data_IF_739936436375
#
_entry.id   IF_739936436375
#
_cell.length_a   1.000
_cell.length_b   1.000
_cell.length_c   1.000
_cell.angle_alpha   90.00
_cell.angle_beta   90.00
_cell.angle_gamma   90.00
#
_symmetry.space_group_name_H-M   'P 1'
#
loop_
_entity.id
_entity.type
_entity.pdbx_description
1 polymer ?
#
# COMPACT_ATOMS: atom_id res chain seq x y z
N UNK A 1 -0.25 22.03 8.87
CA UNK A 1 -0.10 23.12 10.30
C UNK A 1 0.69 21.98 11.25
N UNK A 2 2.22 22.18 11.25
CA UNK A 2 2.68 20.96 11.96
C UNK A 2 2.20 21.09 13.32
N UNK A 3 1.63 20.05 14.06
CA UNK A 3 1.79 19.65 14.75
C UNK A 3 0.81 18.01 14.65
N UNK A 4 0.41 17.15 16.01
CA UNK A 4 0.35 15.78 16.29
C UNK A 4 -0.64 14.61 14.88
N UNK A 5 -0.25 14.25 14.73
CA UNK A 5 -1.20 13.85 13.35
C UNK A 5 -1.74 12.23 13.67
N UNK A 6 -2.65 12.79 14.52
CA UNK A 6 -3.83 11.79 15.06
C UNK A 6 -5.04 10.84 13.61
N UNK A 7 -4.71 9.67 13.58
CA UNK A 7 -5.64 9.36 12.57
C UNK A 7 -6.90 8.16 13.44
N UNK A 8 -7.90 7.73 13.18
CA UNK A 8 -8.77 7.22 13.56
C UNK A 8 -9.28 6.66 12.68
N UNK A 9 -9.42 5.11 12.24
CA UNK A 9 -10.82 4.57 11.04
C UNK A 9 -11.67 4.21 12.26
N UNK A 10 -12.98 4.51 11.10
CA UNK A 10 -14.16 3.93 11.60
C UNK A 10 -14.69 2.76 11.12
N UNK A 11 -15.15 1.80 11.47
CA UNK A 11 -16.01 0.87 10.75
C UNK A 11 -17.48 0.48 11.22
N UNK A 12 -18.31 0.11 9.73
CA UNK A 12 -19.54 0.21 9.82
C UNK A 12 -19.82 -1.42 10.66
N UNK A 13 -19.13 -2.25 10.21
CA UNK A 13 -19.05 -3.85 10.55
C UNK A 13 -17.62 -3.93 11.34
N UNK A 14 -17.75 -4.95 12.27
CA UNK A 14 -16.14 -5.66 12.80
C UNK A 14 -15.23 -5.75 11.97
N UNK A 15 -13.91 -5.29 11.78
CA UNK A 15 -13.04 -6.04 10.84
C UNK A 15 -11.87 -6.05 11.81
N UNK A 16 -10.94 -7.31 11.72
CA UNK A 16 -9.84 -8.37 12.30
C UNK A 16 -8.45 -7.43 11.79
N UNK A 17 -8.37 -6.84 10.84
CA UNK A 17 -7.63 -6.65 10.00
C UNK A 17 -7.42 -5.14 9.63
N UNK A 18 -6.53 -4.38 9.08
CA UNK A 18 -6.27 -3.23 8.67
C UNK A 18 -4.56 -3.14 7.66
N UNK A 19 -4.38 -3.04 6.64
CA UNK A 19 -3.79 -2.87 6.10
C UNK A 19 -3.38 -1.45 5.43
N UNK A 20 -2.44 -1.14 5.15
CA UNK A 20 -2.22 0.56 4.70
C UNK A 20 -1.04 0.44 4.55
N UNK A 21 -0.83 1.22 3.01
CA UNK A 21 0.76 1.79 2.68
C UNK A 21 1.51 3.26 3.75
N UNK A 22 1.93 3.16 4.14
CA UNK A 22 2.53 4.11 5.11
C UNK A 22 3.99 4.68 4.45
N UNK A 23 4.31 6.20 4.80
CA UNK A 23 5.41 7.22 3.88
C UNK A 23 5.48 8.02 5.05
N UNK A 24 7.12 7.88 5.89
CA UNK A 24 7.37 9.11 6.59
C UNK A 24 8.63 9.86 6.22
N UNK A 25 8.84 10.98 6.38
CA UNK A 25 10.21 11.87 6.24
C UNK A 25 9.50 13.11 5.90
N UNK A 26 10.77 13.89 5.18
CA UNK A 26 10.42 15.67 4.75
C UNK A 26 9.36 15.63 4.07
N UNK A 27 8.65 16.43 4.97
CA UNK A 27 7.10 16.84 4.34
C UNK A 27 7.48 17.78 3.01
N UNK A 28 6.09 18.45 2.58
CA UNK A 28 5.95 19.09 1.06
C UNK A 28 6.19 20.96 1.55
N UNK A 29 6.68 21.37 3.44
CA UNK A 29 6.23 22.40 3.39
C UNK A 29 7.81 23.15 4.03
N UNK A 30 8.05 24.32 3.47
CA UNK A 30 9.34 25.07 4.04
C UNK A 30 9.74 24.63 6.00
N UNK A 31 10.51 23.56 5.85
CA UNK A 31 10.84 23.70 7.26
C UNK A 31 10.66 22.08 8.10
N UNK A 32 10.20 21.36 7.66
CA UNK A 32 10.13 19.75 7.73
C UNK A 32 11.73 19.05 6.68
N UNK A 33 12.43 18.89 7.72
CA UNK A 33 13.82 18.55 7.19
C UNK A 33 14.17 17.52 8.10
N UNK A 34 13.64 17.18 9.13
CA UNK A 34 13.52 15.49 9.66
C UNK A 34 13.83 14.70 8.96
N UNK A 35 14.52 13.11 8.79
CA UNK A 35 14.17 12.01 8.18
C UNK A 35 14.68 11.24 9.36
N UNK A 36 14.10 11.66 10.75
CA UNK A 36 14.30 10.70 11.80
C UNK A 36 13.31 9.65 11.90
N UNK A 37 11.61 9.89 11.35
CA UNK A 37 10.36 9.04 11.13
C UNK A 37 9.72 9.16 12.33
N UNK A 38 8.80 8.46 13.02
CA UNK A 38 8.36 9.03 14.41
C UNK A 38 7.19 7.91 14.51
N UNK A 39 6.86 7.85 15.75
CA UNK A 39 6.30 6.63 16.72
C UNK A 39 4.69 7.15 16.62
N UNK A 40 3.82 5.98 16.49
CA UNK A 40 2.44 6.14 16.71
C UNK A 40 1.97 4.79 18.18
N UNK A 41 1.12 5.23 18.66
CA UNK A 41 0.53 4.65 19.24
C UNK A 41 -0.91 4.06 19.00
N UNK A 42 -1.07 2.97 19.12
CA UNK A 42 -2.27 2.45 18.45
C UNK A 42 -3.35 1.90 19.16
N UNK A 43 -4.82 2.21 19.07
CA UNK A 43 -5.55 1.61 19.97
C UNK A 43 -6.89 1.01 19.78
N UNK A 44 -7.09 0.11 19.36
CA UNK A 44 -8.43 -0.77 19.12
C UNK A 44 -9.51 -0.21 20.59
N UNK A 45 -10.97 0.19 19.72
CA UNK A 45 -12.10 0.22 20.31
C UNK A 45 -12.12 -0.93 21.65
N UNK A 46 -11.50 -2.19 21.56
CA UNK A 46 -11.86 -3.82 21.83
C UNK A 46 -10.79 -3.00 23.00
N UNK A 47 -9.98 -2.30 23.26
CA UNK A 47 -8.26 -2.09 23.86
C UNK A 47 -7.24 -2.64 23.86
N UNK A 48 -7.26 -3.78 22.71
CA UNK A 48 -6.12 -3.85 22.12
C UNK A 48 -5.04 -2.71 21.78
N UNK A 49 -4.20 -2.51 21.96
CA UNK A 49 -3.12 -1.96 22.02
C UNK A 49 -1.66 -1.96 21.50
N UNK A 50 -0.82 -1.32 20.93
CA UNK A 50 0.60 -1.27 20.18
C UNK A 50 1.37 -0.04 19.75
N UNK A 51 2.69 -0.33 19.64
CA UNK A 51 3.35 1.14 18.88
C UNK A 51 3.75 0.49 17.39
N UNK A 52 3.94 1.38 16.82
CA UNK A 52 4.10 1.36 15.18
C UNK A 52 5.56 2.30 15.25
N UNK A 53 6.62 1.95 14.86
CA UNK A 53 7.68 3.01 14.98
C UNK A 53 8.40 2.59 13.49
N UNK A 54 8.01 3.96 12.53
CA UNK A 54 8.47 4.11 11.23
C UNK A 54 10.23 5.00 11.23
N UNK A 55 10.88 4.71 10.46
CA UNK A 55 12.06 5.03 10.54
C UNK A 55 12.60 5.46 8.96
N UNK A 56 12.58 6.32 8.58
CA UNK A 56 13.20 6.61 6.89
C UNK A 56 14.25 6.79 6.91
N UNK A 57 15.26 6.03 6.41
CA UNK A 57 16.68 6.49 6.21
C UNK A 57 16.99 7.98 4.92
N UNK A 58 16.47 8.40 5.07
CA UNK A 58 16.25 9.46 4.10
C UNK A 58 16.01 9.27 2.54
N UNK A 59 15.23 8.18 2.35
CA UNK A 59 15.22 7.67 1.18
C UNK A 59 13.89 8.21 0.58
N UNK A 60 12.44 8.29 1.60
CA UNK A 60 11.34 8.37 1.47
C UNK A 60 10.60 7.18 1.17
N UNK A 61 10.90 6.47 2.19
CA UNK A 61 10.88 4.92 2.76
C UNK A 61 9.17 4.51 2.15
N UNK A 62 8.61 3.74 1.57
CA UNK A 62 7.14 3.79 1.53
C UNK A 62 6.78 2.07 2.19
N UNK A 63 6.42 1.64 3.01
CA UNK A 63 5.89 0.77 3.94
C UNK A 63 4.54 0.28 3.50
N UNK A 64 4.66 -1.25 3.55
CA UNK A 64 3.19 -1.78 3.50
C UNK A 64 3.04 -2.34 4.85
N UNK A 65 1.57 -2.08 6.09
CA UNK A 65 1.66 -2.61 6.91
C UNK A 65 0.54 -3.31 7.19
N UNK A 66 0.47 -4.48 7.77
CA UNK A 66 -0.74 -4.83 8.72
C UNK A 66 -0.87 -5.18 9.51
N UNK A 67 -1.69 -4.97 10.61
CA UNK A 67 -2.12 -4.46 11.89
C UNK A 67 -3.35 -5.82 11.44
N UNK A 68 -3.09 -6.90 12.95
CA UNK A 68 -4.34 -7.97 13.17
C UNK A 68 -4.19 -7.49 14.62
N UNK A 69 -5.48 -8.05 14.58
CA UNK A 69 -6.45 -7.96 16.04
C UNK A 69 -6.44 -9.38 16.44
N UNK A 70 -6.80 -9.67 17.88
CA UNK A 70 -7.25 -11.03 17.97
C UNK A 70 -8.70 -10.98 18.47
N UNK A 71 -9.15 -9.78 18.56
CA UNK A 71 -10.80 -9.16 18.89
C UNK A 71 -11.32 -8.11 17.89
N UNK A 72 -11.86 -8.73 16.80
CA UNK A 72 -12.75 -8.16 15.73
C UNK A 72 -12.83 -6.77 16.50
N UNK A 73 -12.43 -5.21 15.49
CA UNK A 73 -12.82 -4.09 16.29
C UNK A 73 -13.79 -2.88 15.34
N UNK A 74 -13.83 -2.19 15.86
CA UNK A 74 -15.04 -0.98 14.65
C UNK A 74 -14.29 0.34 14.65
N UNK A 75 -13.21 0.67 15.48
CA UNK A 75 -12.55 1.58 15.37
C UNK A 75 -10.96 1.02 15.68
N UNK A 76 -9.92 1.70 14.86
CA UNK A 76 -8.21 1.89 15.60
C UNK A 76 -8.18 3.03 15.12
N UNK A 77 -7.53 3.77 16.42
CA UNK A 77 -7.03 4.92 16.52
C UNK A 77 -4.91 4.97 16.14
N UNK A 78 -4.48 5.68 15.91
CA UNK A 78 -2.98 6.04 16.02
C UNK A 78 -3.27 7.71 16.53
N UNK A 79 -2.23 7.62 17.30
CA UNK A 79 -1.97 9.23 18.15
C UNK A 79 -0.38 8.92 17.73
N UNK A 80 0.11 10.07 17.62
CA UNK A 80 1.52 10.24 17.55
C UNK A 80 2.02 10.77 18.78
N UNK A 81 3.33 9.76 19.29
CA UNK A 81 3.49 10.12 20.86
C UNK A 81 4.33 11.85 20.27
N UNK A 82 4.44 12.12 19.69
CA UNK A 82 5.11 13.64 19.85
C UNK A 82 5.41 14.44 18.66
N UNK A 83 5.21 15.71 18.48
CA UNK A 83 5.10 16.60 17.10
C UNK A 83 6.42 16.96 16.80
N UNK A 84 6.98 16.22 16.07
CA UNK A 84 8.20 15.85 15.04
C UNK A 84 7.88 16.89 13.71
N UNK A 85 9.09 17.36 13.38
CA UNK A 85 9.24 18.27 12.36
C UNK A 85 8.95 17.19 10.78
N UNK A 86 8.18 16.00 11.11
CA UNK A 86 8.03 14.91 9.80
C UNK A 86 6.42 14.95 9.22
N UNK A 87 6.04 15.00 8.64
CA UNK A 87 5.06 14.29 8.06
C UNK A 87 4.76 12.90 7.77
N UNK A 88 3.87 12.21 8.25
CA UNK A 88 3.28 11.21 7.98
C UNK A 88 2.28 10.84 6.83
N UNK A 89 2.17 10.47 5.75
CA UNK A 89 1.49 9.85 4.51
C UNK A 89 0.82 8.59 4.39
N UNK A 90 -0.88 8.20 5.04
CA UNK A 90 -1.18 7.13 5.26
C UNK A 90 -1.77 7.35 3.69
N UNK A 91 -1.87 5.96 3.36
CA UNK A 91 -2.72 5.86 1.74
C UNK A 91 -3.06 4.19 1.51
N UNK A 92 -3.57 3.73 0.28
CA UNK A 92 -3.76 2.59 -0.09
C UNK A 92 -4.50 1.68 1.01
N UNK A 93 -5.56 1.86 1.72
CA UNK A 93 -6.43 1.38 3.16
C UNK A 93 -7.21 -0.14 2.75
N UNK A 94 -7.03 -0.97 3.07
CA UNK A 94 -7.77 -1.77 3.15
C UNK A 94 -8.23 -2.65 4.63
N UNK A 95 -9.55 -2.92 4.90
CA UNK A 95 -9.93 -3.22 5.98
C UNK A 95 -10.72 -4.64 5.73
N UNK A 96 -10.85 -5.49 6.72
CA UNK A 96 -11.67 -6.68 6.76
C UNK A 96 -11.35 -8.10 7.54
N UNK A 97 -12.06 -9.10 7.37
CA UNK A 97 -11.46 -10.26 8.45
C UNK A 97 -10.45 -11.24 7.55
N UNK A 98 -10.50 -10.67 6.28
CA UNK A 98 -9.18 -11.52 5.78
C UNK A 98 -8.24 -10.61 4.43
N UNK A 99 -7.08 -11.42 4.58
CA UNK A 99 -6.69 -10.31 3.55
C UNK A 99 -6.75 -9.88 2.01
N UNK A 100 -6.96 -9.15 1.15
CA UNK A 100 -7.09 -8.72 0.36
C UNK A 100 -5.87 -8.39 -0.38
N UNK A 101 -5.44 -9.77 -0.99
CA UNK A 101 -4.72 -10.39 -2.29
C UNK A 101 -4.87 -9.52 -3.53
N UNK A 102 -4.60 -8.42 -3.19
CA UNK A 102 -4.55 -7.76 -5.09
C UNK A 102 -3.73 -8.79 -6.05
N UNK A 103 -4.66 -9.78 -6.59
CA UNK A 103 -3.40 -10.40 -7.47
C UNK A 103 -2.85 -9.68 -8.33
N UNK A 104 -1.28 -9.95 -8.22
CA UNK A 104 -0.03 -9.71 -9.64
C UNK A 104 -0.47 -9.64 -10.84
N UNK A 105 -0.93 -7.67 -11.45
CA UNK A 105 -1.24 -7.85 -12.68
C UNK A 105 0.02 -8.23 -13.64
N UNK A 106 0.24 -9.76 -13.62
CA UNK A 106 1.00 -10.01 -14.65
C UNK A 106 -0.09 -10.13 -15.76
N UNK A 107 0.22 -9.90 -17.19
CA UNK A 107 -0.32 -10.42 -18.40
C UNK A 107 -0.83 -11.55 -18.05
N UNK A 108 -2.22 -12.07 -17.92
CA UNK A 108 -2.48 -13.80 -18.06
C UNK A 108 -1.74 -14.37 -18.93
N UNK A 109 -1.16 -15.55 -18.93
CA UNK A 109 -0.69 -16.45 -19.60
C UNK A 109 -0.91 -16.54 -21.23
N UNK A 110 -2.51 -16.35 -20.67
CA UNK A 110 -3.09 -16.14 -21.88
C UNK A 110 -2.98 -14.86 -22.98
N UNK A 111 -2.97 -13.73 -22.34
CA UNK A 111 -1.77 -12.61 -23.28
C UNK A 111 -1.07 -12.50 -24.27
N UNK A 112 -0.12 -13.65 -23.20
CA UNK A 112 1.69 -13.57 -24.08
C UNK A 112 0.81 -14.79 -25.30
N UNK A 113 0.31 -15.61 -25.00
CA UNK A 113 0.30 -17.45 -25.98
C UNK A 113 -0.99 -16.34 -27.08
N UNK A 114 -1.63 -15.08 -26.88
CA UNK A 114 -2.49 -14.35 -28.14
C UNK A 114 -1.15 -13.91 -28.90
N UNK A 115 -0.25 -12.93 -28.06
CA UNK A 115 0.06 -12.49 -29.08
C UNK A 115 1.18 -13.61 -29.68
N UNK A 116 2.06 -14.14 -29.30
CA UNK A 116 2.88 -15.21 -29.69
C UNK A 116 2.25 -15.64 -31.17
N UNK A 117 1.07 -16.29 -30.78
CA UNK A 117 -0.12 -16.56 -31.68
C UNK A 117 -0.42 -15.78 -33.27
N UNK A 118 -0.68 -14.46 -32.93
CA UNK A 118 -1.31 -13.38 -33.44
C UNK A 118 0.22 -12.95 -34.49
N UNK A 119 1.30 -12.99 -33.64
CA UNK A 119 3.01 -12.57 -34.54
C UNK A 119 3.14 -13.85 -35.38
N UNK A 120 2.92 -15.53 -35.07
CA UNK A 120 3.44 -16.15 -35.87
C UNK A 120 2.40 -16.48 -37.43
N UNK A 121 1.21 -16.12 -36.88
CA UNK A 121 0.35 -16.01 -37.83
C UNK A 121 0.70 -15.42 -38.73
N UNK A 122 1.14 -14.16 -38.22
CA UNK A 122 0.72 -12.66 -39.37
C UNK A 122 2.44 -12.96 -40.04
N UNK A 123 3.02 -13.56 -39.18
CA UNK A 123 4.54 -13.82 -40.00
C UNK A 123 4.24 -15.02 -40.85
N UNK A 124 3.11 -16.25 -40.81
CA UNK A 124 3.01 -17.39 -41.62
C UNK A 124 2.46 -16.66 -42.99
N UNK A 125 1.07 -15.54 -42.80
CA UNK A 125 0.88 -15.28 -43.77
C UNK A 125 1.18 -14.57 -45.16
N UNK A 126 2.75 -13.77 -44.33
CA UNK A 126 3.39 -12.71 -45.34
C UNK A 126 4.48 -14.34 -45.95
N UNK A 127 4.82 -15.14 -45.55
CA UNK A 127 5.45 -16.67 -45.64
C UNK A 127 4.94 -16.92 -47.04
N UNK A 128 3.49 -17.30 -47.10
CA UNK A 128 2.61 -18.07 -47.68
C UNK A 128 2.63 -16.84 -49.22
N UNK A 129 2.63 -15.73 -48.60
CA UNK A 129 1.74 -14.87 -50.41
C UNK A 129 3.49 -14.52 -50.99
N UNK A 130 4.88 -14.57 -50.09
CA UNK A 130 5.85 -14.84 -51.05
C UNK A 130 5.98 -15.75 -51.67
N UNK A 131 5.50 -16.87 -51.26
CA UNK A 131 5.49 -18.30 -51.83
C UNK A 131 5.11 -18.65 -53.34
N UNK A 132 3.24 -17.57 -53.13
CA UNK A 132 2.40 -17.41 -54.54
C UNK A 132 3.16 -16.61 -55.39
N UNK A 133 3.74 -15.58 -55.03
CA UNK A 133 4.14 -14.99 -56.30
C UNK A 133 5.64 -15.11 -57.21
N UNK A 134 6.22 -16.84 -56.65
CA UNK A 134 7.42 -17.32 -57.38
C UNK A 134 6.81 -18.03 -58.54
#
# INVERSE_FOLDING_TARGET
>A
MNGTEDVSFTFLVPVSRIGFAIASGRGLLPGETSSAGTSFSLLTNTGEAGTLTLVDPGTGLVAWIDIIAATPFTTISFTEAGGDQTDQYFGNIFAGSARVSIPGGVPEPASWALLITGFGLTGAAMRRRRAAVA
#
